data_IF_437233890144
#
_entry.id   IF_437233890144
#
_cell.length_a   1.000
_cell.length_b   1.000
_cell.length_c   1.000
_cell.angle_alpha   90.00
_cell.angle_beta   90.00
_cell.angle_gamma   90.00
#
_symmetry.space_group_name_H-M   'P 1'
#
loop_
_entity.id
_entity.type
_entity.pdbx_description
1 polymer ?
#
# COMPACT_ATOMS: atom_id res chain seq x y z
N UNK A 1 18.09 5.34 20.46
CA UNK A 1 17.72 5.63 19.01
C UNK A 1 17.74 4.29 18.16
N UNK A 2 16.53 4.40 17.58
CA UNK A 2 16.28 3.18 16.90
C UNK A 2 17.13 3.36 15.67
N UNK A 3 17.81 2.21 15.36
CA UNK A 3 18.80 1.96 14.27
C UNK A 3 18.80 2.68 13.15
N UNK A 4 17.77 2.57 12.24
CA UNK A 4 17.50 3.07 11.06
C UNK A 4 16.68 4.35 10.90
N UNK A 5 15.90 5.19 12.09
CA UNK A 5 15.36 6.14 12.52
C UNK A 5 16.57 7.37 12.65
N UNK A 6 17.43 6.97 13.36
CA UNK A 6 18.30 7.64 13.45
C UNK A 6 18.81 8.80 12.50
N UNK A 7 18.87 7.63 11.15
CA UNK A 7 18.78 8.48 10.35
C UNK A 7 18.30 9.75 9.39
N UNK A 8 17.37 9.60 9.85
CA UNK A 8 16.33 10.49 9.09
C UNK A 8 16.62 11.69 9.21
N UNK A 9 16.89 12.49 8.10
CA UNK A 9 17.04 14.21 8.00
C UNK A 9 16.89 15.04 8.96
N UNK A 10 16.09 14.90 9.41
CA UNK A 10 15.27 15.58 10.72
C UNK A 10 15.82 15.16 12.38
N UNK A 11 16.31 13.73 12.53
CA UNK A 11 16.43 13.02 13.47
C UNK A 11 18.06 13.34 13.64
N UNK A 12 18.77 13.11 12.18
CA UNK A 12 20.21 13.51 11.98
C UNK A 12 21.04 14.97 12.46
N UNK A 13 19.91 15.72 12.75
CA UNK A 13 20.19 16.99 12.37
C UNK A 13 20.48 17.59 11.37
N UNK A 14 20.10 17.10 10.27
CA UNK A 14 20.53 17.34 8.62
C UNK A 14 19.76 18.72 8.19
N UNK A 15 18.49 18.52 8.46
CA UNK A 15 17.53 19.28 8.77
C UNK A 15 17.01 19.85 9.53
N UNK A 16 16.73 21.37 9.75
CA UNK A 16 16.00 21.79 11.10
C UNK A 16 14.26 21.27 10.95
N UNK A 17 13.73 21.50 12.60
CA UNK A 17 12.36 21.17 12.46
C UNK A 17 11.64 21.97 11.56
N UNK A 18 12.26 23.44 11.43
CA UNK A 18 11.86 24.83 10.68
C UNK A 18 11.59 24.25 9.71
N UNK A 19 12.95 24.60 9.42
CA UNK A 19 13.22 23.87 7.34
C UNK A 19 12.73 23.39 6.72
N UNK A 20 12.08 21.94 7.41
CA UNK A 20 11.28 20.88 7.23
C UNK A 20 9.46 21.42 7.27
N UNK A 21 9.18 22.39 8.25
CA UNK A 21 7.68 22.71 8.00
C UNK A 21 7.75 23.64 7.11
N UNK A 22 9.09 24.71 6.88
CA UNK A 22 8.62 25.78 5.49
C UNK A 22 8.45 25.03 4.42
N UNK A 23 9.65 24.11 4.03
CA UNK A 23 9.05 22.87 3.14
C UNK A 23 7.81 22.25 2.91
N UNK A 24 7.58 21.66 3.75
CA UNK A 24 5.85 21.09 4.18
C UNK A 24 5.27 22.13 3.40
N UNK A 25 5.00 23.15 3.62
CA UNK A 25 4.07 24.10 3.16
C UNK A 25 3.76 24.74 2.23
N UNK A 26 5.40 24.80 1.76
CA UNK A 26 5.76 25.28 0.18
C UNK A 26 5.54 23.90 -0.66
N UNK A 27 5.77 22.65 -0.37
CA UNK A 27 5.24 21.03 -1.07
C UNK A 27 3.69 21.53 -1.00
N UNK A 28 2.51 21.24 -0.07
CA UNK A 28 1.61 21.78 -0.01
C UNK A 28 0.81 22.71 -0.70
N UNK A 29 1.40 24.04 -0.84
CA UNK A 29 1.09 25.25 -1.51
C UNK A 29 1.23 25.31 -3.12
N UNK A 30 1.88 24.59 -3.30
CA UNK A 30 2.57 23.95 -4.95
C UNK A 30 1.82 23.00 -5.22
N UNK A 31 1.42 21.69 -4.34
CA UNK A 31 0.71 20.59 -4.91
C UNK A 31 -1.05 21.58 -5.35
N UNK A 32 -1.18 22.78 -4.00
CA UNK A 32 -2.55 23.42 -4.30
C UNK A 32 -2.58 23.94 -5.70
N UNK A 33 -1.52 25.04 -5.72
CA UNK A 33 -1.59 25.50 -7.03
C UNK A 33 -2.02 24.42 -8.19
N UNK A 34 -1.24 23.41 -8.27
CA UNK A 34 -1.47 21.86 -9.67
C UNK A 34 -2.74 21.91 -9.50
N UNK A 35 -3.25 21.39 -8.16
CA UNK A 35 -4.77 21.62 -8.21
C UNK A 35 -5.26 22.06 -9.00
N UNK A 36 -5.43 23.82 -8.98
CA UNK A 36 -6.17 24.45 -9.45
C UNK A 36 -5.60 24.79 -11.47
N UNK A 37 -4.69 23.86 -11.81
CA UNK A 37 -4.80 24.15 -12.98
C UNK A 37 -5.17 22.66 -13.80
N UNK A 38 -5.85 21.64 -13.00
CA UNK A 38 -6.49 20.75 -13.72
C UNK A 38 -7.99 21.38 -12.86
N UNK A 39 -8.93 21.99 -14.15
CA UNK A 39 -10.00 22.96 -14.25
C UNK A 39 -10.88 21.52 -14.53
N UNK A 40 -10.71 20.78 -14.62
CA UNK A 40 -11.87 19.58 -15.44
C UNK A 40 -12.42 18.87 -13.82
N UNK A 41 -12.45 19.34 -13.02
CA UNK A 41 -13.19 18.42 -11.80
C UNK A 41 -13.57 19.31 -10.41
N UNK A 42 -13.89 20.05 -10.55
CA UNK A 42 -14.61 21.27 -9.91
C UNK A 42 -14.26 20.92 -8.36
N UNK A 43 -15.36 20.88 -7.35
CA UNK A 43 -15.28 20.84 -6.08
C UNK A 43 -14.65 19.21 -5.46
N UNK A 44 -14.25 18.20 -6.42
CA UNK A 44 -14.25 16.83 -6.23
C UNK A 44 -12.63 16.09 -5.96
N UNK A 45 -11.70 17.46 -6.30
CA UNK A 45 -10.47 17.19 -6.13
C UNK A 45 -10.02 17.39 -4.33
N UNK A 46 -10.48 18.45 -4.26
CA UNK A 46 -9.93 19.83 -2.98
C UNK A 46 -11.56 18.76 -1.82
N UNK A 47 -12.36 18.14 -2.19
CA UNK A 47 -12.51 17.11 -1.29
C UNK A 47 -11.76 16.20 -0.51
N UNK A 48 -11.50 15.34 -1.40
CA UNK A 48 -10.44 14.07 -1.58
C UNK A 48 -9.11 14.33 -1.12
N UNK A 49 -9.20 15.60 -1.57
CA UNK A 49 -7.60 16.09 -0.93
C UNK A 49 -7.72 16.31 0.56
N UNK A 50 -8.70 17.35 0.80
CA UNK A 50 -9.12 17.55 2.31
C UNK A 50 -9.40 16.73 3.29
N UNK A 51 -10.06 15.49 3.02
CA UNK A 51 -9.97 14.31 3.25
C UNK A 51 -9.12 13.37 3.53
N UNK A 52 -8.10 13.52 2.18
CA UNK A 52 -6.98 12.76 2.93
C UNK A 52 -6.01 13.33 3.63
N UNK A 53 -6.06 14.92 3.95
CA UNK A 53 -5.29 15.16 4.94
C UNK A 53 -5.91 15.48 6.37
N UNK A 54 -7.15 15.45 6.60
CA UNK A 54 -8.01 14.85 7.53
C UNK A 54 -7.69 13.55 8.30
N UNK A 55 -7.71 12.64 7.33
CA UNK A 55 -7.71 10.98 7.40
C UNK A 55 -6.06 11.04 7.98
N UNK A 56 -4.77 11.73 7.37
CA UNK A 56 -3.38 11.79 8.00
C UNK A 56 -3.61 12.18 9.36
N UNK A 57 -4.42 13.86 9.65
CA UNK A 57 -4.30 13.92 11.10
C UNK A 57 -4.93 13.20 12.14
N UNK A 58 -5.90 12.88 11.73
CA UNK A 58 -6.68 11.80 12.84
C UNK A 58 -5.49 10.84 12.90
N UNK A 59 -5.00 10.26 11.75
CA UNK A 59 -3.91 9.13 12.12
C UNK A 59 -3.23 9.26 12.67
N UNK A 60 -2.08 10.22 12.91
CA UNK A 60 -0.70 11.08 13.59
C UNK A 60 -1.55 11.48 14.97
N UNK A 61 -2.43 11.78 15.19
CA UNK A 61 -2.71 12.26 16.68
C UNK A 61 -3.59 10.98 17.32
N UNK A 62 -4.41 10.26 17.15
CA UNK A 62 -4.75 9.55 17.99
C UNK A 62 -4.61 7.79 17.08
N UNK A 63 -5.19 7.52 16.10
CA UNK A 63 -5.64 6.12 15.13
C UNK A 63 -4.58 5.45 15.11
N UNK A 64 -2.99 5.84 14.87
CA UNK A 64 -1.91 5.09 14.74
C UNK A 64 -1.50 4.34 16.27
N UNK A 65 -2.14 4.52 17.02
CA UNK A 65 -2.41 3.45 18.15
C UNK A 65 -3.12 2.75 18.68
N UNK A 66 -4.62 2.63 17.50
CA UNK A 66 -5.14 1.75 17.80
C UNK A 66 -5.26 0.18 16.61
N UNK A 67 -5.04 -0.63 17.04
CA UNK A 67 -4.19 -1.83 16.98
C UNK A 67 -5.64 -2.32 15.69
N UNK A 68 -5.26 -2.85 14.29
CA UNK A 68 -6.08 -2.96 13.14
C UNK A 68 -6.22 -1.78 12.47
N UNK A 69 -6.77 -0.53 13.37
CA UNK A 69 -7.43 1.03 12.78
C UNK A 69 -6.28 1.43 12.31
N UNK A 70 -5.07 0.96 12.37
CA UNK A 70 -3.86 2.07 11.80
C UNK A 70 -3.48 1.44 10.71
N UNK A 71 -3.57 0.05 10.19
CA UNK A 71 -3.87 -0.81 9.18
C UNK A 71 -4.82 -0.61 8.12
N UNK A 72 -5.90 -0.58 8.74
CA UNK A 72 -6.69 0.05 7.71
C UNK A 72 -6.40 1.51 7.54
N UNK A 73 -6.28 2.40 8.04
CA UNK A 73 -6.61 3.90 7.43
C UNK A 73 -5.23 4.41 6.84
N UNK A 74 -4.25 3.30 6.83
CA UNK A 74 -3.14 3.44 5.79
C UNK A 74 -3.60 2.55 4.50
N UNK A 75 -4.90 1.48 4.63
CA UNK A 75 -5.08 1.32 3.19
C UNK A 75 -6.37 2.18 2.45
N UNK A 76 -7.22 3.07 3.21
CA UNK A 76 -8.07 4.06 3.06
C UNK A 76 -7.39 4.90 2.01
N UNK A 77 -5.87 5.52 2.89
CA UNK A 77 -5.58 6.44 2.81
C UNK A 77 -4.91 5.98 1.08
N UNK A 78 -4.69 4.84 0.75
CA UNK A 78 -4.41 4.34 -0.85
C UNK A 78 -5.87 4.57 -1.51
N UNK A 79 -6.65 4.48 -1.17
CA UNK A 79 -8.09 4.52 -1.61
C UNK A 79 -8.23 5.79 -2.34
N UNK A 80 -7.78 6.68 -1.15
CA UNK A 80 -8.42 8.26 -1.24
C UNK A 80 -7.28 8.67 -2.82
N UNK A 81 -6.04 8.65 -2.04
CA UNK A 81 -5.34 8.76 -3.56
C UNK A 81 -5.57 8.10 -5.11
N UNK A 82 -6.17 7.18 -5.14
CA UNK A 82 -6.64 6.27 -6.33
C UNK A 82 -7.59 7.32 -6.75
N UNK A 83 -8.56 7.70 -6.03
CA UNK A 83 -9.88 8.20 -6.43
C UNK A 83 -9.27 9.59 -6.74
N UNK A 84 -8.25 10.82 -5.88
CA UNK A 84 -8.13 11.67 -6.42
C UNK A 84 -6.95 11.72 -8.05
N UNK A 85 -6.22 10.60 -8.00
CA UNK A 85 -6.15 10.51 -9.65
C UNK A 85 -6.62 10.57 -10.38
N UNK A 86 -8.07 9.48 -10.41
CA UNK A 86 -8.49 9.25 -11.13
C UNK A 86 -10.02 10.59 -11.73
N UNK A 87 -10.04 11.05 -10.26
CA UNK A 87 -10.87 12.82 -10.25
C UNK A 87 -9.93 13.58 -11.17
N UNK A 88 -8.85 13.74 -11.20
CA UNK A 88 -7.77 14.34 -11.48
C UNK A 88 -7.30 14.05 -13.03
N UNK A 89 -7.68 12.81 -13.36
CA UNK A 89 -7.46 12.08 -15.02
C UNK A 89 -8.91 12.13 -15.61
N UNK A 90 -10.01 11.97 -15.25
CA UNK A 90 -11.29 12.31 -15.53
C UNK A 90 -11.44 10.80 -16.33
N UNK A 91 -11.31 9.44 -14.95
CA UNK A 91 -11.13 8.11 -15.24
C UNK A 91 -12.58 7.87 -14.31
N UNK A 92 -13.32 7.10 -14.98
CA UNK A 92 -13.95 6.03 -13.50
C UNK A 92 -13.48 5.14 -13.38
N UNK A 93 -13.42 5.26 -11.90
CA UNK A 93 -12.81 3.49 -11.18
C UNK A 93 -13.94 2.68 -11.25
N UNK A 94 -13.48 1.38 -11.62
CA UNK A 94 -13.83 0.09 -11.46
C UNK A 94 -13.94 -0.43 -10.14
N UNK A 95 -14.92 -0.61 -9.61
CA UNK A 95 -15.33 -1.45 -7.99
C UNK A 95 -14.46 -2.46 -7.79
N UNK A 96 -13.58 -3.51 -9.17
CA UNK A 96 -12.82 -3.94 -8.81
C UNK A 96 -10.79 -3.47 -8.33
N UNK A 97 -10.79 -1.93 -8.82
CA UNK A 97 -9.55 -1.72 -8.78
C UNK A 97 -9.49 -0.64 -6.61
N UNK A 98 -10.98 -0.65 -6.29
CA UNK A 98 -10.84 0.15 -5.12
C UNK A 98 -10.95 -1.04 -4.21
N UNK A 99 -11.45 -2.18 -4.63
CA UNK A 99 -11.62 -3.62 -3.76
C UNK A 99 -9.89 -3.56 -3.66
N UNK A 100 -8.96 -4.25 -4.91
CA UNK A 100 -7.91 -4.75 -4.27
C UNK A 100 -6.49 -3.66 -4.16
N UNK A 101 -7.18 -2.72 -4.76
CA UNK A 101 -5.82 -1.70 -3.99
C UNK A 101 -6.22 -1.78 -2.19
N UNK A 102 -7.74 -1.69 -1.47
CA UNK A 102 -7.76 -1.70 -0.28
C UNK A 102 -7.14 -3.07 0.05
N UNK A 103 -7.16 -4.16 -0.36
CA UNK A 103 -6.99 -5.44 0.10
C UNK A 103 -5.34 -5.28 0.15
N UNK A 104 -4.69 -5.04 -1.17
CA UNK A 104 -3.39 -5.00 -1.22
C UNK A 104 -2.42 -4.50 -0.51
N UNK A 105 -3.24 -3.19 -0.21
CA UNK A 105 -2.59 -2.39 0.91
C UNK A 105 -2.91 -2.41 2.05
N UNK A 106 -3.90 -3.58 2.89
CA UNK A 106 -4.15 -3.69 3.86
C UNK A 106 -3.47 -4.81 4.56
N UNK A 107 -2.64 -5.95 3.09
CA UNK A 107 -1.66 -6.83 3.98
C UNK A 107 -0.43 -6.38 3.15
N UNK A 108 -0.10 -5.62 2.74
CA UNK A 108 1.16 -4.86 2.85
C UNK A 108 1.34 -4.37 4.40
N UNK A 109 0.45 -3.69 4.99
CA UNK A 109 0.18 -2.73 5.91
C UNK A 109 0.76 -4.03 7.13
N UNK A 110 0.06 -4.88 6.82
CA UNK A 110 0.01 -5.97 8.21
C UNK A 110 1.02 -6.70 7.75
N UNK A 111 1.88 -6.94 6.79
CA UNK A 111 3.41 -7.30 6.79
C UNK A 111 4.12 -6.70 7.16
N UNK A 112 4.27 -5.08 7.29
CA UNK A 112 5.00 -4.07 8.07
C UNK A 112 4.75 -4.30 9.45
N UNK A 113 3.74 -4.80 10.07
CA UNK A 113 3.17 -5.06 11.48
C UNK A 113 4.19 -5.85 11.96
N UNK A 114 4.13 -7.13 11.34
CA UNK A 114 4.09 -8.37 11.62
C UNK A 114 6.31 -8.14 11.64
N UNK A 115 6.91 -7.77 10.26
CA UNK A 115 8.49 -7.11 10.31
C UNK A 115 8.61 -6.69 11.45
N UNK A 116 7.87 -5.02 11.96
CA UNK A 116 7.96 -4.45 12.86
C UNK A 116 7.96 -5.50 14.36
N UNK A 117 7.26 -5.62 14.44
CA UNK A 117 6.99 -7.07 15.77
C UNK A 117 8.19 -7.94 16.05
N UNK A 118 8.60 -8.73 14.85
CA UNK A 118 9.89 -9.21 14.78
C UNK A 118 11.10 -8.65 15.08
N UNK A 119 11.22 -7.50 14.56
CA UNK A 119 12.12 -6.21 15.08
C UNK A 119 12.64 -6.15 16.18
N UNK A 120 11.24 -5.65 16.68
CA UNK A 120 11.20 -6.23 18.27
C UNK A 120 11.50 -7.03 19.05
N UNK A 121 11.13 -8.01 18.59
CA UNK A 121 11.54 -9.34 19.58
C UNK A 121 13.07 -9.97 19.67
N UNK A 122 13.68 -9.60 18.65
CA UNK A 122 15.45 -9.44 18.37
C UNK A 122 15.88 -8.87 18.75
N UNK A 123 15.71 -7.23 18.70
CA UNK A 123 16.59 -6.19 19.56
C UNK A 123 16.27 -5.31 20.49
N UNK A 124 14.70 -5.43 21.40
CA UNK A 124 14.19 -4.96 22.19
C UNK A 124 13.47 -4.02 21.70
N UNK A 125 13.48 -3.08 20.73
CA UNK A 125 13.81 -1.91 19.79
C UNK A 125 12.01 -1.58 19.97
N UNK A 126 11.26 -1.02 20.87
CA UNK A 126 9.97 -0.58 19.80
C UNK A 126 9.70 0.49 18.91
N UNK A 127 9.37 0.12 17.76
CA UNK A 127 8.90 0.95 16.71
C UNK A 127 7.95 1.34 16.66
N UNK A 128 7.17 1.18 17.52
CA UNK A 128 5.58 1.71 17.14
C UNK A 128 4.49 0.95 19.21
N UNK A 129 4.19 1.69 19.65
CA UNK A 129 3.55 1.65 20.65
C UNK A 129 2.12 0.71 20.22
N UNK A 130 1.38 0.68 19.53
CA UNK A 130 0.56 -0.42 19.32
C UNK A 130 0.90 -2.03 19.09
N UNK A 131 2.39 -2.06 18.86
CA UNK A 131 2.99 -3.63 18.33
C UNK A 131 3.02 -4.73 19.17
N UNK A 132 2.78 -3.99 20.56
CA UNK A 132 3.07 -5.00 21.66
C UNK A 132 1.68 -6.07 21.82
N UNK A 133 0.37 -5.32 21.25
CA UNK A 133 -0.91 -6.02 21.39
C UNK A 133 -0.95 -7.17 19.83
N UNK A 134 -0.02 -7.44 19.13
CA UNK A 134 0.09 -8.29 18.17
C UNK A 134 0.88 -9.58 18.52
N UNK A 135 0.37 -10.77 18.09
CA UNK A 135 1.29 -12.09 18.03
C UNK A 135 1.99 -12.36 16.93
N UNK A 136 3.24 -12.58 16.47
CA UNK A 136 3.49 -13.19 15.10
C UNK A 136 2.41 -14.05 14.37
N UNK A 137 1.58 -15.36 15.08
CA UNK A 137 0.79 -16.00 15.25
C UNK A 137 0.08 -15.70 14.44
N UNK A 138 -0.72 -14.25 15.04
CA UNK A 138 -2.05 -13.49 14.56
C UNK A 138 -1.48 -13.16 13.45
N UNK A 139 -0.65 -12.47 13.33
CA UNK A 139 -0.18 -11.55 11.98
C UNK A 139 0.10 -12.81 11.00
N UNK A 140 0.58 -13.90 10.95
CA UNK A 140 0.82 -15.16 10.37
C UNK A 140 -0.77 -15.38 9.54
N UNK A 141 -1.38 -15.55 10.31
CA UNK A 141 -3.29 -16.19 10.02
C UNK A 141 -3.82 -14.67 9.12
N UNK A 142 -3.56 -13.64 9.74
CA UNK A 142 -4.27 -12.67 9.00
C UNK A 142 -3.75 -12.05 7.55
N UNK A 143 -2.21 -12.45 7.69
CA UNK A 143 -1.39 -12.09 6.12
C UNK A 143 -1.84 -13.68 5.16
N UNK A 144 -2.15 -14.85 5.83
CA UNK A 144 -3.03 -15.95 4.64
C UNK A 144 -4.42 -15.45 4.50
N UNK A 145 -4.93 -15.06 5.50
CA UNK A 145 -6.53 -15.03 5.46
C UNK A 145 -6.67 -13.68 3.79
N UNK A 146 -5.51 -12.71 4.20
CA UNK A 146 -5.55 -11.45 3.08
C UNK A 146 -4.98 -12.19 1.70
N UNK A 147 -4.12 -12.93 1.95
CA UNK A 147 -3.54 -13.43 0.92
C UNK A 147 -4.41 -14.44 0.02
N UNK A 148 -5.32 -14.74 0.49
CA UNK A 148 -6.36 -15.47 0.22
C UNK A 148 -7.35 -14.69 -0.55
N UNK A 149 -8.23 -13.88 0.29
CA UNK A 149 -8.73 -13.14 -0.43
C UNK A 149 -8.23 -12.56 -1.60
N UNK A 150 -6.73 -11.75 -1.91
CA UNK A 150 -6.28 -11.55 -3.08
C UNK A 150 -6.39 -12.06 -4.26
N UNK A 151 -6.16 -13.39 -3.72
CA UNK A 151 -6.36 -14.58 -4.45
C UNK A 151 -7.81 -14.49 -5.59
N UNK A 152 -8.29 -15.07 -4.36
CA UNK A 152 -10.05 -14.90 -4.69
C UNK A 152 -10.17 -13.94 -5.95
N UNK A 153 -10.19 -12.55 -5.06
CA UNK A 153 -11.01 -11.44 -5.45
C UNK A 153 -10.36 -11.20 -6.91
N UNK A 154 -8.90 -11.73 -7.50
CA UNK A 154 -8.43 -11.28 -8.91
C UNK A 154 -9.08 -12.56 -9.79
N UNK A 155 -8.97 -13.88 -9.57
CA UNK A 155 -9.56 -14.99 -10.09
C UNK A 155 -11.29 -14.59 -10.50
N UNK A 156 -12.00 -13.90 -9.54
CA UNK A 156 -13.07 -13.03 -10.07
C UNK A 156 -13.16 -12.02 -10.94
N UNK A 157 -12.49 -10.98 -10.79
CA UNK A 157 -12.14 -10.17 -11.61
C UNK A 157 -11.84 -10.18 -12.90
N UNK A 158 -11.25 -11.44 -13.31
CA UNK A 158 -10.76 -12.06 -14.17
C UNK A 158 -11.95 -12.60 -15.03
N UNK A 159 -12.72 -13.04 -14.70
CA UNK A 159 -14.05 -13.86 -14.69
C UNK A 159 -14.67 -12.67 -15.06
N UNK A 160 -14.95 -11.99 -14.46
CA UNK A 160 -15.98 -10.88 -14.36
C UNK A 160 -16.75 -10.28 -15.83
N UNK A 161 -17.88 -10.37 -16.34
CA UNK A 161 -18.59 -10.23 -16.93
C UNK A 161 -18.22 -8.47 -17.65
N UNK A 162 -18.24 -7.55 -16.90
CA UNK A 162 -17.17 -5.92 -16.58
C UNK A 162 -16.24 -6.08 -17.53
N UNK A 163 -15.29 -6.89 -17.38
CA UNK A 163 -14.19 -6.80 -17.63
C UNK A 163 -13.84 -7.36 -18.65
N UNK A 164 -14.11 -8.85 -18.83
CA UNK A 164 -14.19 -9.73 -19.93
C UNK A 164 -14.59 -8.96 -21.40
N UNK A 165 -15.68 -8.01 -21.02
CA UNK A 165 -16.49 -7.26 -22.49
C UNK A 165 -15.30 -6.13 -22.96
N UNK A 166 -14.61 -5.54 -22.05
CA UNK A 166 -13.75 -4.06 -22.33
C UNK A 166 -12.48 -4.88 -22.68
N UNK A 167 -12.18 -6.14 -22.06
CA UNK A 167 -10.22 -6.63 -22.53
C UNK A 167 -10.65 -7.83 -23.33
N UNK A 168 -10.43 -8.83 -22.38
CA UNK A 168 -10.09 -10.49 -22.91
C UNK A 168 -10.76 -11.08 -22.34
N UNK A 169 -11.39 -12.54 -22.84
CA UNK A 169 -11.76 -13.14 -21.70
C UNK A 169 -10.99 -14.39 -21.63
N UNK A 170 -9.47 -13.98 -22.14
CA UNK A 170 -7.98 -15.15 -22.16
C UNK A 170 -7.61 -14.32 -20.41
N UNK A 171 -7.88 -13.35 -20.23
CA UNK A 171 -7.40 -12.45 -18.96
C UNK A 171 -7.07 -13.57 -17.80
N UNK A 172 -7.84 -14.28 -17.46
CA UNK A 172 -7.38 -15.75 -16.34
C UNK A 172 -5.84 -16.01 -16.63
N UNK A 173 -5.34 -15.98 -17.78
CA UNK A 173 -3.91 -16.56 -18.27
C UNK A 173 -3.16 -16.11 -16.87
N UNK A 174 -3.53 -14.89 -16.69
CA UNK A 174 -2.58 -13.73 -15.76
C UNK A 174 -2.72 -14.84 -14.21
N UNK A 175 -4.12 -15.14 -14.00
CA UNK A 175 -4.06 -15.49 -12.48
C UNK A 175 -2.41 -16.68 -12.06
N UNK A 176 -1.61 -17.25 -12.64
CA UNK A 176 -0.94 -18.17 -12.25
C UNK A 176 0.43 -17.17 -11.70
N UNK A 177 0.36 -15.63 -12.59
CA UNK A 177 1.65 -15.07 -11.95
C UNK A 177 1.09 -14.44 -10.61
N UNK A 178 -0.19 -13.70 -10.52
CA UNK A 178 -0.56 -13.23 -9.31
C UNK A 178 -0.34 -14.71 -7.91
N UNK A 179 -0.81 -15.69 -8.32
CA UNK A 179 -0.35 -16.74 -7.30
C UNK A 179 0.54 -16.97 -7.21
N UNK A 180 1.52 -17.15 -8.20
CA UNK A 180 3.10 -17.58 -8.15
C UNK A 180 3.59 -16.19 -7.04
N UNK A 181 3.48 -14.84 -7.28
CA UNK A 181 4.15 -13.76 -6.60
C UNK A 181 3.29 -13.57 -5.09
N UNK A 182 2.14 -14.00 -4.74
CA UNK A 182 1.83 -13.90 -3.36
C UNK A 182 2.11 -15.57 -2.87
N UNK A 183 2.56 -16.16 -3.09
CA UNK A 183 3.13 -17.92 -2.69
C UNK A 183 4.45 -17.28 -2.51
N UNK A 184 5.40 -16.54 -3.63
CA UNK A 184 6.63 -16.24 -3.33
C UNK A 184 7.17 -15.43 -2.29
N UNK A 185 6.22 -14.02 -2.08
CA UNK A 185 6.09 -13.68 -0.83
C UNK A 185 6.01 -13.65 0.34
N UNK A 186 5.08 -14.79 0.45
CA UNK A 186 4.55 -15.32 1.65
C UNK A 186 5.48 -16.24 2.45
N UNK A 187 6.54 -17.00 1.09
CA UNK A 187 7.59 -17.60 1.34
C UNK A 187 8.44 -16.99 2.06
N UNK A 188 8.64 -15.77 1.52
CA UNK A 188 10.23 -14.25 2.06
C UNK A 188 9.85 -14.95 2.96
N UNK A 189 8.71 -13.78 3.39
CA UNK A 189 8.28 -13.67 4.92
C UNK A 189 8.01 -14.83 5.86
N UNK A 190 7.38 -16.14 5.64
CA UNK A 190 7.03 -16.63 6.82
C UNK A 190 8.48 -17.91 6.75
N UNK A 191 9.17 -18.17 5.84
CA UNK A 191 10.12 -18.98 5.39
C UNK A 191 11.38 -18.62 6.03
N UNK A 192 11.52 -17.75 5.13
CA UNK A 192 13.14 -16.90 4.77
C UNK A 192 13.16 -16.05 6.06
N UNK A 193 12.71 -15.86 6.74
CA UNK A 193 12.42 -14.55 7.85
C UNK A 193 13.62 -13.39 7.61
N UNK A 194 13.07 -12.80 6.15
CA UNK A 194 14.08 -11.60 5.93
C UNK A 194 12.91 -10.59 6.48
N UNK A 195 14.36 -9.62 7.18
CA UNK A 195 13.53 -8.28 7.86
C UNK A 195 13.42 -7.31 7.44
N UNK A 196 13.26 -7.49 6.21
CA UNK A 196 13.10 -6.57 4.82
C UNK A 196 11.93 -6.21 5.12
N UNK A 197 11.43 -4.68 4.50
CA UNK A 197 10.09 -3.72 4.27
C UNK A 197 9.85 -4.36 3.17
N UNK A 198 8.49 -4.44 2.90
CA UNK A 198 7.77 -5.19 1.57
C UNK A 198 8.21 -4.64 0.07
N UNK A 199 8.75 -3.24 0.26
CA UNK A 199 9.19 -3.04 -0.64
C UNK A 199 10.74 -3.27 -1.44
N UNK A 200 11.62 -3.39 -0.28
CA UNK A 200 12.55 -4.20 -0.66
C UNK A 200 12.97 -5.63 -0.70
N UNK A 201 11.45 -6.06 -0.23
CA UNK A 201 11.15 -7.75 -0.64
C UNK A 201 11.40 -7.71 -2.19
N UNK A 202 10.70 -6.85 -2.83
CA UNK A 202 9.88 -7.22 -4.60
C UNK A 202 11.01 -6.19 -4.47
N UNK A 203 12.06 -5.79 -4.39
CA UNK A 203 12.92 -4.81 -5.03
C UNK A 203 14.43 -5.73 -5.24
N UNK A 204 14.72 -6.63 -4.23
CA UNK A 204 15.96 -7.41 -4.13
C UNK A 204 15.33 -9.10 -4.79
N UNK A 205 14.34 -9.52 -4.67
CA UNK A 205 13.93 -10.80 -4.71
C UNK A 205 13.63 -11.02 -6.74
N UNK A 206 14.09 -11.85 -7.04
CA UNK A 206 14.51 -11.95 -8.60
C UNK A 206 12.91 -12.94 -9.27
N UNK A 207 12.72 -13.78 -8.28
CA UNK A 207 11.38 -14.63 -8.62
C UNK A 207 10.55 -13.66 -8.44
N UNK A 208 9.90 -13.27 -7.30
CA UNK A 208 9.13 -11.75 -7.53
C UNK A 208 9.10 -11.05 -8.53
N UNK A 209 10.01 -10.45 -8.84
CA UNK A 209 10.45 -9.42 -10.35
C UNK A 209 9.78 -9.76 -11.46
N UNK A 210 10.41 -11.33 -11.65
CA UNK A 210 10.10 -12.49 -13.16
C UNK A 210 8.61 -12.40 -12.97
N UNK A 211 7.76 -12.84 -11.96
CA UNK A 211 6.66 -13.15 -11.53
C UNK A 211 5.47 -11.78 -12.26
N UNK A 212 5.73 -10.67 -11.10
CA UNK A 212 5.57 -9.59 -11.77
C UNK A 212 5.65 -8.79 -13.31
N UNK A 213 6.81 -9.05 -13.42
CA UNK A 213 7.30 -8.89 -15.20
C UNK A 213 6.36 -9.32 -16.25
N UNK A 214 6.38 -10.88 -15.51
CA UNK A 214 5.70 -12.12 -16.41
C UNK A 214 3.96 -11.27 -16.62
N UNK A 215 3.30 -11.12 -15.56
CA UNK A 215 2.37 -10.68 -15.15
C UNK A 215 1.69 -9.77 -16.24
N UNK A 216 3.12 -8.39 -16.56
CA UNK A 216 2.51 -7.07 -17.15
C UNK A 216 2.92 -7.47 -18.04
N UNK A 217 3.49 -7.71 -18.46
CA UNK A 217 3.67 -8.40 -20.49
C UNK A 217 2.23 -9.50 -20.89
N UNK A 218 2.16 -10.16 -19.80
CA UNK A 218 0.88 -11.47 -20.44
C UNK A 218 -0.80 -10.41 -20.42
N UNK A 219 -0.70 -9.68 -19.26
CA UNK A 219 -1.65 -8.45 -19.33
C UNK A 219 -1.98 -7.42 -19.99
N UNK A 220 -0.71 -7.00 -20.61
CA UNK A 220 -0.71 -5.69 -21.90
C UNK A 220 -0.79 -6.60 -22.86
N UNK A 221 -0.52 -7.33 -23.40
CA UNK A 221 -0.81 -8.32 -24.91
C UNK A 221 -2.24 -8.78 -24.76
N UNK A 222 -3.25 -8.99 -23.78
CA UNK A 222 -4.24 -9.55 -23.38
C UNK A 222 -5.50 -7.82 -23.98
N UNK A 223 -4.86 -7.13 -23.54
CA UNK A 223 -5.35 -5.83 -23.21
C UNK A 223 -5.36 -4.85 -24.74
N UNK A 224 -4.03 -5.40 -25.14
CA UNK A 224 -3.65 -4.72 -26.42
C UNK A 224 -3.47 -5.57 -27.91
#
# INVERSE_FOLDING_TARGET
LHPVKRFRPIASRKVTPTTALILMFLLDGAGAAGFNLIQTSGNQIWLSSGGYILLNLAYTLFLKQVQIIDAMIVACGFIIRLEAGAVAGDIELSHWLIIMTFILSLFLAFAKRRDDLRNFMETGQISRKNITGYTIDYLNVILSFLSSIIAVTYILYTLSPEVTSRSSEYLYVTVPFVLAGIMRYMQIILVEKSNCNPTDILLKDRTLQLTVVGWFIVFALLIY
#
